data_IF_303589388253
#
_entry.id   IF_303589388253
#
_cell.length_a   1.000
_cell.length_b   1.000
_cell.length_c   1.000
_cell.angle_alpha   90.00
_cell.angle_beta   90.00
_cell.angle_gamma   90.00
#
_symmetry.space_group_name_H-M   'P 1'
#
loop_
_entity.id
_entity.type
_entity.pdbx_description
1 polymer ?
#
# COMPACT_ATOMS: atom_id res chain seq x y z
N UNK A 1 -18.20 10.41 38.39
CA UNK A 1 -17.83 8.92 39.27
C UNK A 1 -17.38 8.18 37.48
N UNK A 2 -18.23 8.08 37.03
CA UNK A 2 -17.99 6.82 36.01
C UNK A 2 -16.99 7.06 35.01
N UNK A 3 -16.53 8.28 34.62
CA UNK A 3 -15.40 8.50 33.40
C UNK A 3 -14.28 8.13 33.71
N UNK A 4 -13.46 8.46 34.89
CA UNK A 4 -12.26 8.38 35.48
C UNK A 4 -12.12 6.77 35.59
N UNK A 5 -13.21 5.92 36.31
CA UNK A 5 -12.66 4.32 36.09
C UNK A 5 -12.74 3.77 34.67
N UNK A 6 -13.63 4.60 33.77
CA UNK A 6 -13.60 3.91 32.33
C UNK A 6 -11.93 4.44 31.85
N UNK A 7 -11.63 5.40 31.78
CA UNK A 7 -10.61 6.08 31.22
C UNK A 7 -9.17 5.53 31.69
N UNK A 8 -9.26 4.79 33.14
CA UNK A 8 -8.20 3.76 33.63
C UNK A 8 -8.58 2.60 33.09
N UNK A 9 -9.27 1.92 32.94
CA UNK A 9 -9.58 0.38 31.85
C UNK A 9 -8.75 0.56 30.71
N UNK A 10 -9.54 1.57 29.74
CA UNK A 10 -8.85 1.67 28.51
C UNK A 10 -7.57 2.49 28.74
N UNK A 11 -6.54 2.64 29.56
CA UNK A 11 -5.67 2.91 29.65
C UNK A 11 -4.86 1.25 29.41
N UNK A 12 -5.15 0.67 30.66
CA UNK A 12 -4.31 -0.43 30.78
C UNK A 12 -4.13 -1.43 30.00
N UNK A 13 -5.96 -1.18 29.80
CA UNK A 13 -5.80 -2.28 28.18
C UNK A 13 -4.83 -1.99 27.12
N UNK A 14 -4.96 -0.75 27.05
CA UNK A 14 -3.94 -0.07 25.88
C UNK A 14 -2.48 -0.49 26.16
N UNK A 15 -2.28 -0.21 27.28
CA UNK A 15 -1.08 -0.22 27.66
C UNK A 15 -0.32 -2.13 27.73
N UNK A 16 -1.26 -2.81 28.07
CA UNK A 16 -1.50 -4.41 27.77
C UNK A 16 -1.29 -4.71 26.28
N UNK A 17 -1.78 -4.39 25.34
CA UNK A 17 -1.98 -4.35 23.81
C UNK A 17 -0.42 -4.00 23.65
N UNK A 18 -0.45 -3.09 23.56
CA UNK A 18 0.95 -2.07 23.29
C UNK A 18 2.36 -3.38 24.04
N UNK A 19 2.26 -3.52 24.91
CA UNK A 19 3.27 -4.40 25.52
C UNK A 19 3.49 -5.61 24.67
N UNK A 20 2.23 -5.74 24.07
CA UNK A 20 2.62 -7.60 23.05
C UNK A 20 2.86 -6.69 22.03
N UNK A 21 3.32 -5.52 21.50
CA UNK A 21 3.73 -5.36 20.44
C UNK A 21 5.73 -5.18 20.04
N UNK A 22 5.76 -5.16 21.54
CA UNK A 22 7.66 -5.07 21.80
C UNK A 22 8.52 -5.61 21.60
N UNK A 23 8.06 -6.83 21.36
CA UNK A 23 9.23 -7.86 20.88
C UNK A 23 9.00 -7.39 18.87
N UNK A 24 10.44 -6.96 18.54
CA UNK A 24 10.29 -6.74 17.35
C UNK A 24 9.86 -8.00 16.18
N UNK A 25 9.56 -8.94 16.83
CA UNK A 25 9.15 -10.20 15.90
C UNK A 25 7.51 -10.37 15.88
N UNK A 26 7.55 -11.38 14.52
CA UNK A 26 6.07 -11.37 14.32
C UNK A 26 5.32 -10.59 13.33
N UNK A 27 4.18 -10.00 14.04
CA UNK A 27 3.33 -8.94 13.30
C UNK A 27 3.71 -7.51 13.82
N UNK A 28 4.24 -7.57 14.73
CA UNK A 28 4.92 -5.70 14.90
C UNK A 28 5.59 -5.40 14.16
N UNK A 29 5.37 -4.39 13.80
CA UNK A 29 5.69 -3.93 12.83
C UNK A 29 5.46 -2.63 12.97
N UNK A 30 5.75 -1.94 14.46
CA UNK A 30 5.52 -0.72 14.81
C UNK A 30 7.13 -0.06 14.17
N UNK A 31 6.59 1.62 13.52
CA UNK A 31 7.67 2.27 13.14
C UNK A 31 8.68 1.61 11.29
N UNK A 32 7.72 0.54 11.16
CA UNK A 32 8.08 0.57 9.97
C UNK A 32 7.54 1.01 8.36
N UNK A 33 7.74 2.16 7.92
CA UNK A 33 7.82 2.78 6.75
C UNK A 33 7.75 1.79 5.61
N UNK A 34 8.05 0.83 5.44
CA UNK A 34 8.53 0.09 4.04
C UNK A 34 7.60 -1.49 4.06
N UNK A 35 6.23 -1.16 4.21
CA UNK A 35 5.15 -2.04 3.71
C UNK A 35 4.75 -1.51 2.68
N UNK A 36 3.88 -2.53 1.85
CA UNK A 36 2.67 -2.32 1.23
C UNK A 36 1.61 -1.88 1.41
N UNK A 37 1.16 -0.49 1.00
CA UNK A 37 0.10 -0.03 1.65
C UNK A 37 -1.20 -0.78 0.65
N UNK A 38 -2.07 -1.58 1.50
CA UNK A 38 -3.40 -2.64 1.51
C UNK A 38 -4.28 -1.37 0.24
N UNK A 39 -4.49 -0.48 0.88
CA UNK A 39 -5.75 0.06 0.06
C UNK A 39 -5.07 0.83 -0.91
N UNK A 40 -3.61 1.29 -1.64
CA UNK A 40 -3.12 0.97 -2.75
C UNK A 40 -3.15 0.02 -3.45
N UNK A 41 -2.62 -1.14 -3.07
CA UNK A 41 -2.37 -2.42 -3.73
C UNK A 41 -4.71 -2.20 -4.10
N UNK A 42 -5.22 -2.49 -3.36
CA UNK A 42 -6.77 -2.76 -3.68
C UNK A 42 -7.33 -1.36 -5.10
N UNK A 43 -6.76 -0.18 -4.90
CA UNK A 43 -6.89 0.54 -6.03
C UNK A 43 -6.48 0.47 -6.83
N UNK A 44 -4.83 0.10 -7.39
CA UNK A 44 -4.43 -0.54 -8.43
C UNK A 44 -4.87 -1.68 -9.39
N UNK A 45 -5.60 -2.32 -8.26
CA UNK A 45 -6.76 -3.87 -8.93
C UNK A 45 -7.75 -3.03 -9.70
N UNK A 46 -8.38 -2.09 -8.95
CA UNK A 46 -9.22 -1.94 -9.51
C UNK A 46 -8.85 -0.21 -10.86
N UNK A 47 -7.86 0.11 -10.89
CA UNK A 47 -7.48 0.70 -11.90
C UNK A 47 -6.90 0.04 -13.18
N UNK A 48 -6.41 -1.20 -12.43
CA UNK A 48 -6.00 -2.86 -13.66
C UNK A 48 -7.64 -3.03 -14.50
N UNK A 49 -8.61 -3.30 -13.34
CA UNK A 49 -10.31 -3.53 -14.11
C UNK A 49 -10.56 -2.48 -14.95
N UNK A 50 -10.55 -1.42 -14.25
CA UNK A 50 -11.05 -0.05 -15.59
C UNK A 50 -10.17 0.19 -16.55
N UNK A 51 -8.71 -0.36 -16.39
CA UNK A 51 -7.97 -0.51 -17.38
C UNK A 51 -8.68 -1.48 -19.14
N UNK A 52 -8.93 -2.61 -18.57
CA UNK A 52 -9.08 -3.64 -19.16
C UNK A 52 -10.79 -3.32 -20.03
N UNK A 53 -12.21 -3.05 -18.70
CA UNK A 53 -13.29 -2.41 -18.72
C UNK A 53 -13.51 -1.12 -19.05
N UNK A 54 -12.86 0.01 -19.38
CA UNK A 54 -13.27 0.72 -19.48
C UNK A 54 -14.85 0.80 -19.37
N UNK A 55 -15.25 1.97 -18.32
CA UNK A 55 -16.54 2.14 -18.05
C UNK A 55 -17.41 1.05 -17.22
N UNK A 56 -16.72 0.03 -16.88
CA UNK A 56 -17.63 -1.51 -15.87
C UNK A 56 -17.58 -0.73 -15.03
N UNK A 57 -16.73 0.46 -14.09
CA UNK A 57 -17.13 0.63 -12.75
C UNK A 57 -17.66 1.50 -12.62
N UNK A 58 -18.57 2.04 -13.75
CA UNK A 58 -19.52 3.26 -13.79
C UNK A 58 -18.60 4.46 -13.11
N UNK A 59 -17.54 4.81 -12.44
CA UNK A 59 -16.88 5.55 -12.08
C UNK A 59 -16.07 7.22 -13.44
N UNK A 60 -16.55 6.70 -14.23
CA UNK A 60 -16.00 7.43 -15.52
C UNK A 60 -17.09 7.22 -16.56
N UNK A 61 -17.62 8.18 -17.12
CA UNK A 61 -18.68 8.26 -18.36
C UNK A 61 -17.47 7.90 -19.57
N UNK A 62 -17.21 7.02 -20.35
CA UNK A 62 -16.31 6.82 -21.31
C UNK A 62 -17.24 6.49 -22.68
N UNK A 63 -16.57 7.29 -23.58
CA UNK A 63 -17.24 7.83 -24.99
C UNK A 63 -15.85 7.21 -25.69
N UNK A 64 -15.90 7.49 -27.03
CA UNK A 64 -15.03 7.02 -28.07
C UNK A 64 -14.14 8.24 -28.11
N UNK A 65 -14.36 9.75 -28.05
CA UNK A 65 -13.74 11.02 -27.69
C UNK A 65 -12.76 11.23 -26.58
N UNK A 66 -12.85 10.50 -25.15
CA UNK A 66 -12.38 10.46 -24.36
C UNK A 66 -11.35 9.26 -24.07
N UNK A 67 -11.49 8.13 -24.27
CA UNK A 67 -11.27 6.91 -24.25
C UNK A 67 -10.04 7.21 -23.77
N UNK A 68 -9.09 7.63 -25.03
CA UNK A 68 -8.02 7.45 -24.98
C UNK A 68 -6.75 8.30 -24.12
N UNK A 69 -7.73 9.46 -23.39
CA UNK A 69 -7.72 10.58 -22.36
C UNK A 69 -7.56 9.45 -21.05
N UNK A 70 -8.43 9.08 -21.17
CA UNK A 70 -9.19 8.12 -19.77
C UNK A 70 -8.00 6.96 -19.90
N UNK A 71 -7.36 6.41 -20.39
CA UNK A 71 -6.83 5.23 -21.08
C UNK A 71 -4.83 5.59 -20.08
N UNK A 72 -4.61 6.51 -21.38
CA UNK A 72 -3.48 7.43 -21.17
C UNK A 72 -3.33 7.85 -19.16
N UNK A 73 -4.57 8.33 -18.20
CA UNK A 73 -4.37 8.97 -17.16
C UNK A 73 -4.53 7.84 -16.18
N UNK A 74 -5.29 6.41 -16.67
CA UNK A 74 -4.79 5.20 -15.73
C UNK A 74 -3.86 4.46 -15.95
N UNK A 75 -3.49 4.47 -17.28
CA UNK A 75 -1.88 3.60 -17.12
C UNK A 75 -0.06 5.02 -16.51
N UNK A 76 -0.79 6.27 -16.42
CA UNK A 76 0.31 6.67 -16.11
C UNK A 76 0.10 6.91 -14.04
N UNK A 77 -1.36 6.54 -13.78
CA UNK A 77 -1.20 6.04 -12.48
C UNK A 77 -0.82 4.87 -11.89
N UNK A 78 -1.46 4.02 -12.57
CA UNK A 78 -0.80 2.37 -12.79
C UNK A 78 0.48 2.48 -12.29
N UNK A 79 1.53 2.99 -13.53
CA UNK A 79 3.05 2.95 -13.39
C UNK A 79 3.64 3.31 -12.27
N UNK A 80 3.40 4.86 -11.69
CA UNK A 80 3.38 5.78 -10.63
C UNK A 80 3.25 4.78 -9.45
N UNK A 81 1.94 4.56 -9.14
CA UNK A 81 1.46 3.72 -7.63
C UNK A 81 2.13 2.28 -7.87
N UNK A 82 1.94 1.03 -8.56
CA UNK A 82 2.49 -0.11 -9.05
C UNK A 82 4.02 0.01 -8.37
N UNK A 83 4.86 0.92 -9.02
CA UNK A 83 6.43 0.41 -9.07
C UNK A 83 6.69 1.05 -7.59
N UNK A 84 5.65 2.39 -6.59
CA UNK A 84 5.96 2.57 -5.34
C UNK A 84 5.61 1.29 -4.63
N UNK A 85 4.39 0.52 -4.67
CA UNK A 85 4.31 -0.40 -3.52
C UNK A 85 5.14 -1.65 -3.73
N UNK A 86 5.67 -2.07 -5.16
CA UNK A 86 6.65 -3.06 -5.48
C UNK A 86 7.98 -2.40 -4.94
N UNK A 87 8.31 -1.63 -4.72
CA UNK A 87 10.03 -1.18 -4.05
C UNK A 87 9.27 -1.30 -2.43
N UNK A 88 8.17 -0.88 -1.62
CA UNK A 88 7.94 -1.21 -0.65
C UNK A 88 8.40 -2.70 -0.10
N UNK A 89 7.51 -3.53 -1.11
CA UNK A 89 7.86 -4.48 -1.05
C UNK A 89 8.98 -5.14 -0.87
N UNK A 90 9.61 -4.77 -2.16
CA UNK A 90 11.52 -4.97 -2.06
C UNK A 90 12.35 -4.24 -0.90
N UNK A 91 11.86 -3.45 -0.52
CA UNK A 91 12.66 -3.04 0.79
C UNK A 91 12.44 -3.71 2.13
N UNK A 92 11.16 -3.99 1.87
CA UNK A 92 10.59 -5.36 3.27
C UNK A 92 11.49 -6.38 3.47
N UNK A 93 11.32 -7.09 1.60
CA UNK A 93 12.23 -8.19 2.01
C UNK A 93 13.70 -7.95 1.88
N UNK A 94 14.16 -7.30 1.53
CA UNK A 94 15.75 -6.97 1.31
C UNK A 94 15.92 -6.42 3.10
N UNK A 95 14.94 -6.00 4.04
CA UNK A 95 15.32 -5.63 5.29
C UNK A 95 15.62 -7.30 5.87
N UNK A 96 14.44 -8.54 5.57
CA UNK A 96 14.81 -9.70 6.06
C UNK A 96 15.71 -10.36 5.36
N UNK A 97 16.49 -10.14 4.90
CA UNK A 97 17.80 -10.84 4.14
C UNK A 97 18.93 -9.82 3.72
N UNK A 98 19.30 -8.73 4.48
CA UNK A 98 20.48 -7.79 4.85
C UNK A 98 20.79 -7.69 3.37
N UNK A 99 20.19 -7.10 2.58
CA UNK A 99 20.90 -6.84 1.44
C UNK A 99 21.93 -5.76 1.13
N UNK A 100 23.23 -5.99 0.40
CA UNK A 100 24.16 -5.45 0.52
C UNK A 100 23.72 -3.43 -0.51
N UNK A 101 23.37 -3.88 -1.69
CA UNK A 101 23.25 -2.98 -2.55
C UNK A 101 21.98 -2.00 -2.64
N UNK A 102 20.91 -2.75 -2.20
CA UNK A 102 19.46 -1.92 -1.88
C UNK A 102 18.81 -0.96 -3.27
N UNK A 103 18.88 -1.55 -4.11
CA UNK A 103 18.59 -0.79 -5.50
C UNK A 103 17.38 -1.03 -5.29
N UNK A 104 16.30 -1.30 -4.35
CA UNK A 104 15.04 -1.42 -4.53
C UNK A 104 13.95 -0.90 -5.54
N UNK A 105 14.46 0.59 -5.40
CA UNK A 105 13.74 1.38 -6.29
C UNK A 105 13.67 1.22 -7.95
N UNK A 106 15.25 0.76 -8.52
CA UNK A 106 15.52 0.70 -9.51
C UNK A 106 14.78 -0.72 -10.16
N UNK A 107 14.61 -1.52 -9.44
CA UNK A 107 13.66 -3.07 -9.83
C UNK A 107 12.49 -2.33 -9.95
N UNK A 108 11.75 -1.81 -8.52
CA UNK A 108 10.69 -2.01 -9.02
C UNK A 108 10.47 -0.89 -10.34
N UNK A 109 10.70 0.30 -10.81
CA UNK A 109 10.82 0.66 -11.91
C UNK A 109 11.11 -0.38 -13.22
N UNK A 110 11.96 -1.50 -13.31
CA UNK A 110 12.05 -1.77 -14.23
C UNK A 110 10.88 -3.04 -14.25
N UNK A 111 10.63 -3.78 -13.19
CA UNK A 111 9.29 -4.52 -13.36
C UNK A 111 8.21 -4.11 -13.48
N UNK A 112 8.01 -2.36 -13.54
CA UNK A 112 6.72 -2.31 -13.97
C UNK A 112 6.59 -1.87 -15.51
N UNK A 113 7.90 -1.40 -15.75
CA UNK A 113 7.82 -0.95 -17.27
C UNK A 113 8.26 -2.19 -18.32
N UNK A 114 8.90 -3.40 -17.83
CA UNK A 114 8.50 -4.99 -18.95
C UNK A 114 7.20 -4.74 -19.15
#
# INVERSE_FOLDING_TARGET
>A
MKNQNQDKIAQKLTDDIVNTYQDDSGINFIDVANLPVRDKVIELLDLLIELIFPGYMGKRIVTRDNVNSIVGDILVRIRTELAKQIELALRHQCRMANCPTCDCNKMAVEVTDY
#
